data_IF_944442505302
#
_entry.id   IF_944442505302
#
_cell.length_a   1.000
_cell.length_b   1.000
_cell.length_c   1.000
_cell.angle_alpha   90.00
_cell.angle_beta   90.00
_cell.angle_gamma   90.00
#
_symmetry.space_group_name_H-M   'P 1'
#
loop_
_entity.id
_entity.type
_entity.pdbx_description
1 polymer ?
#
# COMPACT_ATOMS: atom_id res chain seq x y z
N UNK A 1 -14.76 -13.75 -46.18
CA UNK A 1 -13.38 -12.65 -46.43
C UNK A 1 -12.67 -12.22 -45.14
N UNK A 2 -12.08 -12.37 -44.61
CA UNK A 2 -11.60 -12.06 -42.95
C UNK A 2 -10.56 -11.70 -43.26
N UNK A 3 -10.85 -9.73 -42.79
CA UNK A 3 -9.79 -8.78 -42.49
C UNK A 3 -9.19 -9.20 -41.55
N UNK A 4 -7.74 -9.33 -41.47
CA UNK A 4 -7.30 -9.84 -40.34
C UNK A 4 -6.51 -8.09 -40.00
N UNK A 5 -7.27 -7.31 -38.94
CA UNK A 5 -6.79 -6.15 -38.72
C UNK A 5 -5.19 -6.09 -38.16
N UNK A 6 -4.28 -6.46 -39.01
CA UNK A 6 -2.80 -6.08 -38.03
C UNK A 6 -2.56 -5.13 -37.04
N UNK A 7 -2.89 -5.12 -35.92
CA UNK A 7 -2.67 -3.83 -35.33
C UNK A 7 -1.04 -4.00 -35.13
N UNK A 8 -0.61 -2.52 -36.00
CA UNK A 8 0.76 -2.85 -35.96
C UNK A 8 0.97 -1.97 -34.63
N UNK A 9 1.45 -2.16 -33.87
CA UNK A 9 1.91 -1.19 -32.39
C UNK A 9 3.36 -0.31 -33.50
N UNK A 10 3.08 0.88 -33.36
CA UNK A 10 4.13 1.28 -33.63
C UNK A 10 4.45 1.88 -32.74
N UNK A 11 5.59 1.09 -32.30
CA UNK A 11 6.02 1.82 -31.12
C UNK A 11 7.07 3.06 -31.21
N UNK A 12 5.74 3.82 -30.44
CA UNK A 12 6.06 5.64 -30.42
C UNK A 12 7.58 5.67 -29.76
N UNK A 13 8.54 6.31 -30.46
CA UNK A 13 9.49 6.58 -29.54
C UNK A 13 9.75 7.76 -28.58
N UNK A 14 10.20 7.88 -27.59
CA UNK A 14 10.29 9.09 -26.83
C UNK A 14 11.30 10.29 -27.06
N UNK A 15 10.41 11.13 -26.96
CA UNK A 15 10.65 12.56 -27.76
C UNK A 15 11.69 13.68 -27.45
N UNK A 16 12.68 13.92 -27.06
CA UNK A 16 13.17 14.18 -26.41
C UNK A 16 12.84 15.93 -25.88
N UNK A 17 11.85 16.61 -27.03
CA UNK A 17 11.30 17.57 -26.49
C UNK A 17 10.20 17.13 -25.47
N UNK A 18 9.73 15.92 -25.13
CA UNK A 18 8.61 15.72 -23.96
C UNK A 18 9.31 15.93 -23.27
N UNK A 19 10.62 14.98 -22.53
CA UNK A 19 11.46 15.56 -21.67
C UNK A 19 12.03 16.42 -21.20
N UNK A 20 12.14 17.79 -21.99
CA UNK A 20 12.66 19.22 -21.57
C UNK A 20 11.73 19.87 -21.32
N UNK A 21 9.97 19.17 -21.95
CA UNK A 21 8.96 20.17 -21.49
C UNK A 21 8.34 19.65 -19.99
N UNK A 22 9.05 18.56 -19.47
CA UNK A 22 8.65 18.69 -18.03
C UNK A 22 9.39 19.36 -17.10
N UNK A 23 8.52 19.99 -16.16
CA UNK A 23 9.46 20.92 -15.05
C UNK A 23 10.85 19.99 -14.51
N UNK A 24 11.42 20.62 -14.11
CA UNK A 24 12.35 19.92 -13.32
C UNK A 24 12.23 20.07 -11.57
N UNK A 25 12.65 18.74 -11.46
CA UNK A 25 12.13 19.03 -9.86
C UNK A 25 13.70 19.59 -8.93
N UNK A 26 12.93 20.60 -8.50
CA UNK A 26 14.20 21.30 -7.80
C UNK A 26 14.66 20.59 -5.97
N UNK A 27 15.69 20.44 -5.90
CA UNK A 27 15.82 19.47 -4.90
C UNK A 27 17.71 19.93 -4.04
N UNK A 28 17.99 19.92 -2.78
CA UNK A 28 19.00 20.53 -2.54
C UNK A 28 20.19 20.00 -3.24
N UNK A 29 20.38 18.71 -2.99
CA UNK A 29 21.47 18.07 -3.66
C UNK A 29 20.90 16.62 -4.33
N UNK A 30 21.57 15.67 -5.68
CA UNK A 30 20.96 14.75 -5.61
C UNK A 30 21.94 13.63 -5.44
N UNK A 31 21.09 12.70 -4.85
CA UNK A 31 22.10 11.55 -4.19
C UNK A 31 22.58 10.48 -5.00
N UNK A 32 24.20 10.84 -4.54
CA UNK A 32 24.84 9.94 -5.87
C UNK A 32 25.68 8.27 -5.65
N UNK A 33 24.79 7.36 -6.02
CA UNK A 33 25.23 6.13 -5.08
C UNK A 33 26.52 5.79 -6.14
N UNK A 34 26.83 4.45 -5.69
CA UNK A 34 28.29 3.98 -6.18
C UNK A 34 27.69 2.18 -6.25
N UNK A 35 26.36 2.02 -6.38
CA UNK A 35 25.66 0.80 -5.86
C UNK A 35 25.79 -0.01 -7.46
N UNK A 36 26.06 -1.40 -7.53
CA UNK A 36 25.73 -2.05 -8.70
C UNK A 36 25.17 -2.04 -10.01
N UNK A 37 24.28 -1.30 -9.91
CA UNK A 37 22.72 -1.31 -10.72
C UNK A 37 22.57 0.28 -10.49
N UNK A 38 23.61 1.54 -10.34
CA UNK A 38 23.86 2.28 -10.51
C UNK A 38 24.98 3.06 -11.43
N UNK A 39 24.91 3.24 -12.92
CA UNK A 39 25.60 4.22 -14.25
C UNK A 39 25.51 5.26 -13.56
N UNK A 40 26.44 5.99 -13.76
CA UNK A 40 27.22 7.79 -13.83
C UNK A 40 27.68 7.66 -15.78
N UNK A 41 27.21 8.79 -15.81
CA UNK A 41 27.12 9.14 -17.16
C UNK A 41 28.10 10.37 -16.65
N UNK A 42 29.04 11.04 -15.87
CA UNK A 42 29.21 12.50 -15.61
C UNK A 42 29.77 13.30 -16.47
N UNK A 43 29.06 15.09 -16.53
CA UNK A 43 29.52 15.85 -17.06
C UNK A 43 29.99 17.20 -16.51
N UNK A 44 31.05 17.94 -17.03
CA UNK A 44 31.68 19.46 -16.33
C UNK A 44 30.40 20.24 -15.79
N UNK A 45 30.56 20.33 -15.46
CA UNK A 45 29.51 22.00 -14.81
C UNK A 45 29.51 22.98 -16.42
N UNK A 46 28.35 23.31 -16.70
CA UNK A 46 27.60 24.23 -17.67
C UNK A 46 28.30 23.34 -19.18
N UNK A 47 28.34 21.90 -19.31
CA UNK A 47 28.57 21.10 -20.46
C UNK A 47 27.56 19.96 -21.04
N UNK A 48 27.57 20.00 -21.74
CA UNK A 48 27.30 18.87 -22.68
C UNK A 48 27.96 17.80 -23.21
N UNK A 49 29.13 17.84 -22.82
CA UNK A 49 30.21 16.89 -23.50
C UNK A 49 30.48 15.50 -21.90
N UNK A 50 30.39 14.30 -22.32
CA UNK A 50 30.71 13.91 -20.90
C UNK A 50 32.23 13.85 -20.89
N UNK A 51 32.53 13.46 -19.70
CA UNK A 51 33.63 13.21 -19.03
C UNK A 51 34.58 11.77 -19.86
N UNK A 52 35.61 11.74 -20.42
CA UNK A 52 36.46 10.39 -20.50
C UNK A 52 35.62 8.84 -20.08
N UNK A 53 35.37 8.44 -18.88
CA UNK A 53 34.92 7.90 -18.04
C UNK A 53 33.60 7.78 -18.89
N UNK A 54 32.87 8.25 -19.17
CA UNK A 54 31.44 7.71 -19.41
C UNK A 54 31.43 7.03 -20.61
N UNK A 55 32.27 7.13 -21.64
CA UNK A 55 32.33 6.67 -23.21
C UNK A 55 32.98 4.94 -23.10
N UNK A 56 33.50 5.00 -21.43
CA UNK A 56 34.13 3.85 -21.39
C UNK A 56 33.06 2.67 -20.50
N UNK A 57 31.92 2.99 -20.34
CA UNK A 57 30.61 2.15 -19.46
C UNK A 57 30.02 1.48 -20.40
N UNK A 58 29.78 0.18 -19.87
CA UNK A 58 28.98 -0.98 -20.06
C UNK A 58 28.62 -1.18 -19.12
N UNK A 59 26.72 -1.38 -19.70
CA UNK A 59 25.94 -2.27 -18.74
C UNK A 59 26.48 -3.45 -18.16
N UNK A 60 26.32 -3.60 -16.72
CA UNK A 60 26.49 -4.89 -16.20
C UNK A 60 25.89 -6.03 -17.11
N UNK A 61 26.23 -7.28 -17.31
CA UNK A 61 25.59 -8.34 -17.88
C UNK A 61 23.86 -8.87 -17.24
N UNK A 62 22.98 -8.98 -18.25
CA UNK A 62 21.71 -9.39 -17.39
C UNK A 62 21.05 -7.91 -16.89
N UNK A 63 21.45 -7.07 -17.43
CA UNK A 63 21.02 -6.08 -16.86
C UNK A 63 20.21 -5.24 -17.60
N UNK A 64 18.70 -4.25 -17.51
CA UNK A 64 18.20 -3.41 -18.45
C UNK A 64 17.98 -2.02 -17.41
N UNK A 65 18.11 -1.02 -18.34
CA UNK A 65 17.50 0.09 -17.73
C UNK A 65 16.09 0.12 -17.68
N UNK A 66 16.17 1.05 -16.07
CA UNK A 66 14.97 1.33 -15.53
C UNK A 66 13.97 2.61 -15.37
N UNK A 67 15.41 3.47 -15.46
CA UNK A 67 15.45 5.26 -14.80
C UNK A 67 16.63 5.70 -15.25
N UNK A 68 16.38 7.20 -15.99
CA UNK A 68 17.15 7.59 -16.76
C UNK A 68 17.12 9.31 -15.97
N UNK A 69 17.59 9.99 -14.77
CA UNK A 69 17.77 10.98 -14.34
C UNK A 69 19.20 11.30 -15.01
N UNK A 70 18.31 13.13 -15.58
CA UNK A 70 19.06 14.03 -15.76
C UNK A 70 19.64 15.00 -14.87
N UNK A 71 20.64 15.55 -14.15
CA UNK A 71 20.85 16.09 -13.22
C UNK A 71 22.04 17.25 -13.51
N UNK A 72 21.32 18.41 -13.24
CA UNK A 72 22.23 19.53 -13.07
C UNK A 72 21.89 20.71 -11.89
N UNK A 73 22.91 21.51 -11.22
CA UNK A 73 22.42 22.72 -10.73
C UNK A 73 21.52 23.68 -11.38
N UNK A 74 21.09 24.53 -10.13
CA UNK A 74 19.98 25.55 -10.75
C UNK A 74 21.35 26.87 -10.65
N UNK A 75 22.62 26.70 -9.80
CA UNK A 75 23.54 27.66 -9.62
C UNK A 75 23.97 28.22 -11.79
N UNK A 76 23.78 29.19 -12.23
CA UNK A 76 23.97 30.16 -13.56
C UNK A 76 25.16 30.92 -12.99
N UNK A 77 26.21 31.13 -13.86
CA UNK A 77 26.94 32.34 -13.85
C UNK A 77 26.39 33.29 -14.34
N UNK A 78 25.66 33.28 -15.60
CA UNK A 78 25.13 34.73 -16.19
C UNK A 78 23.45 34.27 -16.30
N UNK A 79 22.76 35.36 -15.73
CA UNK A 79 21.41 35.29 -15.72
C UNK A 79 20.69 35.04 -17.32
N UNK A 80 21.20 35.57 -18.49
CA UNK A 80 20.88 34.86 -19.55
C UNK A 80 20.75 33.58 -19.91
N UNK A 81 21.53 32.72 -19.51
CA UNK A 81 21.91 31.17 -19.52
C UNK A 81 20.46 30.51 -19.78
N UNK A 82 20.60 29.78 -21.11
CA UNK A 82 19.69 29.07 -21.48
C UNK A 82 19.60 27.88 -20.88
N UNK A 83 18.86 26.78 -20.10
CA UNK A 83 19.63 25.74 -19.34
C UNK A 83 18.46 25.00 -20.43
N UNK A 84 17.51 24.69 -20.97
CA UNK A 84 16.55 23.93 -21.94
C UNK A 84 17.81 23.68 -23.17
N UNK A 85 18.28 25.03 -23.76
CA UNK A 85 19.35 24.36 -24.95
C UNK A 85 20.39 23.33 -24.78
N UNK A 86 21.03 24.02 -23.05
CA UNK A 86 21.74 22.86 -22.95
C UNK A 86 21.54 21.37 -22.69
N UNK A 87 20.04 21.35 -21.61
CA UNK A 87 19.53 20.34 -21.64
C UNK A 87 19.46 19.12 -22.77
N UNK A 88 18.88 19.86 -24.02
CA UNK A 88 18.55 19.72 -25.54
C UNK A 88 19.84 18.91 -25.97
N UNK A 89 20.89 19.54 -25.98
CA UNK A 89 22.10 19.25 -26.33
C UNK A 89 23.23 17.88 -25.67
N UNK A 90 22.92 17.91 -23.92
CA UNK A 90 23.19 16.51 -23.20
C UNK A 90 22.45 15.34 -23.88
N UNK A 91 20.78 15.38 -24.11
CA UNK A 91 20.01 14.57 -24.32
C UNK A 91 20.13 14.17 -25.88
N UNK A 92 20.60 15.06 -26.96
CA UNK A 92 21.49 14.63 -27.87
C UNK A 92 22.17 13.83 -28.10
N UNK A 93 23.44 14.39 -26.74
CA UNK A 93 24.73 13.22 -27.13
C UNK A 93 24.56 12.30 -26.20
N UNK A 94 23.50 11.80 -25.24
CA UNK A 94 23.36 10.63 -24.85
C UNK A 94 23.09 9.57 -26.25
N UNK A 95 21.63 10.42 -26.86
CA UNK A 95 20.92 9.40 -27.78
C UNK A 95 22.07 9.12 -28.67
N UNK A 96 23.37 9.80 -29.43
CA UNK A 96 24.14 9.62 -29.81
C UNK A 96 25.29 8.50 -29.22
N UNK A 97 25.98 8.16 -27.61
CA UNK A 97 26.31 7.17 -27.17
C UNK A 97 25.35 6.11 -27.29
N UNK A 98 23.72 6.34 -26.76
CA UNK A 98 22.94 5.26 -26.74
C UNK A 98 21.60 5.15 -26.54
N UNK A 99 21.34 4.70 -28.37
CA UNK A 99 20.26 5.14 -28.77
C UNK A 99 19.29 4.47 -28.73
N UNK A 100 19.49 2.91 -27.81
CA UNK A 100 18.40 2.50 -27.90
C UNK A 100 17.35 2.73 -26.55
N UNK A 101 18.44 2.98 -25.80
CA UNK A 101 17.41 3.53 -24.52
C UNK A 101 16.39 4.48 -24.78
N UNK A 102 15.57 5.40 -26.13
CA UNK A 102 15.25 6.31 -26.99
C UNK A 102 14.10 5.49 -27.35
N UNK A 103 14.30 4.20 -27.64
CA UNK A 103 12.83 3.35 -28.35
C UNK A 103 12.37 2.66 -27.19
N UNK A 104 12.96 2.61 -25.84
CA UNK A 104 12.56 1.94 -25.01
C UNK A 104 11.36 2.58 -24.12
N UNK A 105 10.08 2.46 -24.14
CA UNK A 105 8.77 3.59 -23.99
C UNK A 105 8.35 2.98 -22.09
N UNK A 106 8.83 2.47 -21.28
CA UNK A 106 9.12 1.91 -19.76
C UNK A 106 10.34 2.37 -19.25
N UNK A 107 10.82 3.41 -20.06
CA UNK A 107 11.85 4.31 -19.35
C UNK A 107 11.29 5.13 -18.46
N UNK A 108 11.73 5.40 -16.77
CA UNK A 108 11.18 6.51 -15.90
C UNK A 108 12.37 7.78 -16.64
N UNK A 109 12.30 8.79 -17.25
CA UNK A 109 13.06 9.79 -17.51
C UNK A 109 12.51 11.23 -16.38
N UNK A 110 13.31 11.63 -15.81
CA UNK A 110 13.29 12.49 -14.73
C UNK A 110 14.52 13.94 -14.99
N UNK A 111 13.86 14.82 -14.57
CA UNK A 111 15.28 16.13 -14.60
C UNK A 111 15.42 16.60 -13.30
N UNK A 112 16.36 16.86 -12.76
CA UNK A 112 16.67 17.43 -11.40
C UNK A 112 17.60 18.33 -11.28
N UNK A 113 17.02 19.38 -10.86
CA UNK A 113 17.74 20.22 -10.53
C UNK A 113 18.49 21.01 -9.01
N UNK A 114 19.33 21.11 -8.99
CA UNK A 114 19.86 21.08 -7.76
C UNK A 114 20.01 22.45 -7.29
N UNK A 115 19.70 23.01 -6.07
CA UNK A 115 19.25 24.42 -5.50
C UNK A 115 20.78 24.65 -4.55
N UNK A 116 20.99 23.66 -3.65
CA UNK A 116 22.45 24.09 -2.76
C UNK A 116 23.24 24.64 -3.24
N UNK A 117 24.22 24.30 -4.65
CA UNK A 117 25.43 25.11 -4.43
C UNK A 117 24.76 26.53 -4.63
N UNK A 118 25.53 27.32 -4.47
CA UNK A 118 25.34 29.21 -4.76
C UNK A 118 26.29 29.46 -5.04
N UNK A 119 27.49 28.99 -5.06
CA UNK A 119 29.03 29.48 -5.63
C UNK A 119 29.19 28.66 -7.00
N UNK A 120 29.87 29.67 -7.63
CA UNK A 120 30.33 28.64 -8.78
C UNK A 120 31.63 27.16 -8.32
N UNK A 121 32.40 27.39 -7.30
CA UNK A 121 32.67 26.39 -7.34
C UNK A 121 31.89 25.39 -6.34
N UNK A 122 31.01 25.84 -5.69
CA UNK A 122 30.11 24.51 -5.19
C UNK A 122 29.36 24.11 -5.99
N UNK A 123 29.11 24.49 -7.62
CA UNK A 123 28.38 24.53 -8.21
C UNK A 123 29.33 22.80 -8.91
N UNK A 124 30.21 23.61 -9.16
CA UNK A 124 31.56 22.64 -10.14
C UNK A 124 31.74 21.33 -9.08
N UNK A 125 31.54 21.23 -8.05
CA UNK A 125 31.89 20.23 -7.22
C UNK A 125 29.98 18.92 -7.10
N UNK A 126 29.15 19.95 -7.80
CA UNK A 126 28.16 19.34 -7.71
C UNK A 126 27.99 17.95 -9.31
N UNK A 127 27.33 16.87 -9.08
CA UNK A 127 27.34 16.00 -9.95
C UNK A 127 26.24 16.69 -11.24
N UNK A 128 26.47 16.46 -12.18
CA UNK A 128 25.68 16.95 -13.82
C UNK A 128 26.36 15.63 -14.26
N UNK A 129 25.05 15.43 -15.29
CA UNK A 129 25.11 14.39 -16.48
C UNK A 129 23.89 13.60 -16.05
N UNK A 130 24.28 12.26 -16.28
CA UNK A 130 22.97 11.14 -16.51
C UNK A 130 23.45 10.09 -15.26
N UNK A 131 22.17 10.14 -14.41
CA UNK A 131 22.46 9.04 -13.38
C UNK A 131 21.24 8.14 -13.91
N UNK A 132 21.82 6.69 -14.32
CA UNK A 132 21.10 5.53 -14.90
C UNK A 132 21.04 3.94 -14.28
N UNK A 133 19.53 3.94 -13.73
CA UNK A 133 19.49 2.87 -13.04
C UNK A 133 19.16 1.47 -13.67
N UNK A 134 19.99 0.52 -13.63
CA UNK A 134 19.77 -0.47 -14.09
C UNK A 134 18.65 -1.49 -13.06
N UNK A 135 17.78 -2.91 -13.74
CA UNK A 135 17.26 -3.88 -13.35
C UNK A 135 17.91 -4.53 -13.50
N UNK A 136 17.82 -6.18 -12.75
CA UNK A 136 18.01 -7.52 -13.49
C UNK A 136 17.07 -8.25 -14.45
N UNK A 137 17.64 -8.48 -15.58
CA UNK A 137 16.89 -9.40 -16.51
C UNK A 137 16.35 -10.34 -16.42
N UNK A 138 16.68 -11.33 -15.59
CA UNK A 138 15.96 -12.77 -14.64
C UNK A 138 15.06 -12.21 -13.67
N UNK A 139 13.90 -12.72 -13.71
CA UNK A 139 13.42 -12.17 -12.51
C UNK A 139 13.87 -13.09 -11.09
N UNK A 140 14.23 -12.69 -10.11
CA UNK A 140 14.96 -13.36 -8.93
C UNK A 140 13.66 -14.60 -9.18
N UNK A 141 14.96 -15.90 -8.26
CA UNK A 141 14.39 -17.09 -8.57
C UNK A 141 13.06 -17.28 -7.68
N UNK A 142 13.05 -16.31 -6.43
CA UNK A 142 11.99 -16.41 -5.36
C UNK A 142 10.98 -15.61 -5.79
N UNK A 143 10.53 -14.92 -6.45
CA UNK A 143 9.59 -14.47 -7.44
C UNK A 143 8.70 -15.27 -8.44
N UNK A 144 9.48 -16.06 -8.94
CA UNK A 144 9.11 -17.33 -9.31
C UNK A 144 8.55 -18.30 -8.76
N UNK A 145 8.33 -18.31 -7.33
CA UNK A 145 8.16 -19.39 -6.41
C UNK A 145 6.87 -18.27 -6.18
N UNK A 146 6.79 -17.32 -6.15
CA UNK A 146 5.89 -16.61 -5.39
C UNK A 146 5.13 -16.15 -6.56
N UNK A 147 4.79 -16.59 -8.03
CA UNK A 147 4.28 -16.35 -8.58
C UNK A 147 3.45 -18.35 -8.70
N UNK A 148 4.29 -19.28 -8.70
CA UNK A 148 3.60 -20.07 -8.76
C UNK A 148 3.25 -20.84 -7.77
N UNK A 149 3.43 -19.53 -6.43
CA UNK A 149 2.27 -19.88 -5.68
C UNK A 149 0.90 -19.33 -6.03
N UNK A 150 0.89 -18.19 -6.24
CA UNK A 150 -0.30 -17.57 -6.90
C UNK A 150 -0.89 -18.83 -7.73
N UNK A 151 -0.47 -19.40 -8.48
CA UNK A 151 -0.93 -20.19 -9.73
C UNK A 151 -1.28 -21.79 -9.09
N UNK A 152 -1.18 -22.10 -8.35
CA UNK A 152 -1.16 -23.04 -7.17
C UNK A 152 -2.53 -22.64 -6.24
N UNK A 153 -2.55 -21.74 -5.73
CA UNK A 153 -3.91 -21.35 -4.83
C UNK A 153 -4.99 -21.34 -6.41
N UNK A 154 -4.71 -20.48 -7.16
CA UNK A 154 -5.81 -20.13 -8.43
C UNK A 154 -6.23 -21.40 -8.76
N UNK A 155 -5.50 -22.59 -9.79
CA UNK A 155 -5.79 -23.70 -9.73
C UNK A 155 -6.56 -24.46 -9.12
N UNK A 156 -6.18 -24.52 -7.92
CA UNK A 156 -6.65 -25.23 -6.49
C UNK A 156 -8.04 -25.02 -6.57
N UNK A 157 -8.43 -23.64 -6.66
CA UNK A 157 -10.16 -23.25 -5.96
C UNK A 157 -11.18 -24.59 -6.81
N UNK A 158 -11.86 -24.18 -5.75
CA UNK A 158 -13.41 -25.21 -5.66
C UNK A 158 -14.20 -24.25 -5.37
N UNK A 159 -15.37 -23.91 -6.07
CA UNK A 159 -16.82 -23.41 -5.25
C UNK A 159 -17.47 -23.93 -4.32
N UNK A 160 -17.14 -23.42 -3.38
CA UNK A 160 -17.95 -24.00 -1.86
C UNK A 160 -18.96 -23.35 -1.34
N UNK A 161 -20.19 -23.54 -0.85
CA UNK A 161 -20.73 -22.79 -0.12
C UNK A 161 -21.01 -23.52 1.44
N UNK A 162 -20.61 -22.62 2.43
CA UNK A 162 -21.02 -23.34 3.85
C UNK A 162 -22.33 -22.61 4.38
N UNK A 163 -22.66 -23.48 5.17
CA UNK A 163 -23.77 -22.71 6.15
C UNK A 163 -23.45 -22.28 7.81
N UNK A 164 -23.77 -21.14 7.61
CA UNK A 164 -23.09 -19.97 8.69
C UNK A 164 -25.06 -20.09 9.60
N UNK A 165 -24.15 -20.79 11.17
CA UNK A 165 -25.65 -20.59 11.96
C UNK A 165 -25.84 -19.33 12.40
N UNK A 166 -27.12 -19.06 12.64
CA UNK A 166 -27.51 -17.56 13.17
C UNK A 166 -26.72 -17.76 14.67
N UNK A 167 -26.41 -16.34 14.36
CA UNK A 167 -25.48 -15.28 15.35
C UNK A 167 -26.33 -14.11 16.24
N UNK A 168 -26.61 -14.88 17.88
CA UNK A 168 -26.63 -13.57 18.48
C UNK A 168 -25.44 -12.47 19.35
N UNK A 169 -25.83 -11.44 19.18
CA UNK A 169 -24.51 -10.82 20.13
C UNK A 169 -25.53 -10.11 21.51
N UNK A 170 -25.21 -10.43 22.80
CA UNK A 170 -25.32 -9.64 23.84
C UNK A 170 -24.70 -8.50 24.18
N UNK A 171 -25.66 -7.57 24.92
CA UNK A 171 -24.96 -6.45 25.36
C UNK A 171 -25.17 -7.41 26.75
N UNK A 172 -24.21 -7.34 27.71
CA UNK A 172 -24.07 -8.15 28.98
C UNK A 172 -24.29 -6.57 30.34
N UNK A 173 -25.55 -5.84 30.61
CA UNK A 173 -25.82 -5.43 31.58
C UNK A 173 -25.48 -5.91 32.88
N UNK A 174 -24.96 -4.84 33.69
CA UNK A 174 -24.23 -5.36 35.33
C UNK A 174 -25.62 -4.60 35.89
N UNK A 175 -26.12 -5.03 36.74
CA UNK A 175 -27.32 -4.21 37.72
C UNK A 175 -27.49 -4.88 39.22
N UNK A 176 -27.21 -3.94 40.13
CA UNK A 176 -26.99 -4.32 41.46
C UNK A 176 -28.80 -3.98 41.70
N UNK A 177 -29.20 -5.52 42.70
CA UNK A 177 -30.45 -5.45 42.86
C UNK A 177 -30.16 -5.84 44.59
N UNK A 178 -30.95 -5.47 45.02
CA UNK A 178 -30.91 -5.25 46.49
C UNK A 178 -31.71 -6.59 46.98
N UNK A 179 -30.70 -7.69 47.73
CA UNK A 179 -30.77 -9.21 48.52
C UNK A 179 -32.26 -9.12 49.52
N UNK A 180 -32.83 -8.01 50.03
CA UNK A 180 -33.39 -7.39 50.46
C UNK A 180 -32.71 -7.58 52.41
N UNK A 181 -31.68 -8.12 52.36
CA UNK A 181 -30.77 -8.51 53.62
C UNK A 181 -29.71 -6.77 53.75
N UNK A 182 -29.13 -6.96 54.99
CA UNK A 182 -28.40 -6.08 55.05
C UNK A 182 -27.55 -6.20 55.88
N UNK A 183 -25.96 -6.17 55.49
CA UNK A 183 -24.34 -6.37 55.98
C UNK A 183 -24.44 -6.10 57.48
N UNK A 184 -23.59 -6.73 58.52
CA UNK A 184 -23.27 -6.38 59.72
C UNK A 184 -21.92 -5.52 59.96
N UNK A 185 -21.62 -4.16 60.29
CA UNK A 185 -20.21 -3.12 59.99
C UNK A 185 -19.30 -4.27 60.56
N UNK A 186 -19.40 -5.10 61.71
CA UNK A 186 -18.35 -5.66 62.04
C UNK A 186 -17.61 -6.58 60.60
N UNK A 187 -16.26 -6.55 60.87
CA UNK A 187 -15.56 -7.33 59.29
C UNK A 187 -15.84 -9.04 59.69
N UNK A 188 -15.50 -8.82 60.65
CA UNK A 188 -15.33 -11.18 61.46
C UNK A 188 -16.96 -11.41 61.08
N UNK A 189 -17.92 -10.55 61.21
CA UNK A 189 -19.42 -10.83 61.29
C UNK A 189 -19.42 -11.04 59.68
N UNK A 190 -18.93 -9.74 58.80
CA UNK A 190 -19.22 -10.64 57.13
C UNK A 190 -18.22 -11.44 57.22
N UNK A 191 -17.43 -11.72 57.36
CA UNK A 191 -16.56 -13.46 57.02
C UNK A 191 -16.96 -14.60 57.22
N UNK A 192 -17.83 -14.43 58.18
CA UNK A 192 -18.64 -15.39 58.87
C UNK A 192 -20.38 -15.66 57.95
N UNK A 193 -20.40 -15.02 56.84
CA UNK A 193 -21.63 -15.05 55.58
C UNK A 193 -23.12 -14.18 56.81
N UNK A 194 -22.83 -13.44 57.63
CA UNK A 194 -23.94 -13.40 58.51
C UNK A 194 -24.92 -12.25 58.21
N UNK A 195 -26.31 -12.35 57.96
CA UNK A 195 -27.13 -11.33 57.51
C UNK A 195 -28.26 -11.08 58.16
N UNK A 196 -28.41 -9.60 58.10
CA UNK A 196 -29.73 -9.22 58.97
C UNK A 196 -30.98 -8.41 58.19
N UNK A 197 -32.05 -8.77 58.36
CA UNK A 197 -33.16 -8.74 57.23
C UNK A 197 -33.57 -7.26 57.97
N UNK A 198 -33.33 -6.26 58.69
CA UNK A 198 -33.42 -4.60 58.55
C UNK A 198 -32.14 -3.83 59.04
N UNK A 199 -31.78 -3.15 58.96
CA UNK A 199 -30.79 -1.70 59.23
C UNK A 199 -30.85 -1.57 60.89
N UNK A 200 -31.71 -1.66 61.12
CA UNK A 200 -31.71 -1.93 62.78
C UNK A 200 -31.29 -0.23 63.64
N UNK A 201 -30.83 0.00 64.88
CA UNK A 201 -30.57 0.70 65.59
C UNK A 201 -28.93 1.38 64.99
N UNK A 202 -28.05 0.07 63.78
CA UNK A 202 -27.23 0.03 63.89
C UNK A 202 -26.96 0.73 62.60
N UNK A 203 -28.14 1.27 61.94
CA UNK A 203 -27.92 1.99 60.16
C UNK A 203 -27.18 1.22 59.67
N UNK A 204 -27.02 -0.34 59.24
CA UNK A 204 -26.44 -1.19 58.70
C UNK A 204 -26.72 -1.20 57.12
N UNK A 205 -25.56 -1.35 56.42
CA UNK A 205 -25.93 -1.35 54.50
C UNK A 205 -26.54 -2.25 54.25
N UNK A 206 -27.41 -1.97 53.31
CA UNK A 206 -27.89 -2.82 52.19
C UNK A 206 -26.85 -4.10 51.54
N UNK A 207 -27.82 -5.16 51.48
CA UNK A 207 -26.81 -5.96 50.63
C UNK A 207 -27.21 -5.87 49.05
N UNK A 208 -26.23 -5.66 48.54
CA UNK A 208 -27.19 -6.07 46.96
C UNK A 208 -25.97 -7.05 46.03
N UNK A 209 -26.69 -7.47 45.63
CA UNK A 209 -26.02 -8.68 44.68
C UNK A 209 -25.81 -8.18 43.03
N UNK A 210 -25.10 -8.39 42.65
CA UNK A 210 -24.90 -7.84 40.78
C UNK A 210 -25.46 -9.28 40.14
N UNK A 211 -26.55 -8.82 39.26
CA UNK A 211 -27.47 -9.34 38.50
C UNK A 211 -26.50 -9.30 36.95
N UNK A 212 -26.64 -9.87 36.33
CA UNK A 212 -25.88 -10.18 34.87
C UNK A 212 -26.97 -10.34 33.94
N UNK A 213 -27.62 -9.30 33.23
CA UNK A 213 -28.32 -9.54 32.36
C UNK A 213 -28.56 -8.67 30.96
N UNK A 214 -28.33 -10.35 30.47
CA UNK A 214 -27.66 -9.98 28.99
C UNK A 214 -29.32 -9.78 28.06
N UNK A 215 -28.93 -8.38 27.42
CA UNK A 215 -30.05 -8.50 26.46
C UNK A 215 -29.71 -8.54 25.07
N UNK A 216 -30.07 -9.65 24.51
CA UNK A 216 -29.61 -9.70 22.42
C UNK A 216 -29.67 -8.35 21.68
N UNK A 217 -28.55 -8.08 21.77
CA UNK A 217 -28.29 -6.67 20.92
C UNK A 217 -28.85 -6.73 19.02
N UNK A 218 -28.07 -7.95 18.51
CA UNK A 218 -28.97 -7.75 17.18
C UNK A 218 -28.31 -9.70 16.37
N UNK A 219 -29.76 -9.91 16.13
CA UNK A 219 -29.46 -11.51 15.31
C UNK A 219 -29.15 -11.04 14.11
N UNK A 220 -28.34 -12.21 13.71
CA UNK A 220 -27.71 -12.66 12.15
C UNK A 220 -28.47 -13.28 12.11
N UNK A 221 -29.17 -13.39 11.03
CA UNK A 221 -29.77 -15.09 10.51
C UNK A 221 -28.85 -15.71 9.60
N UNK A 222 -28.95 -17.44 10.04
CA UNK A 222 -28.38 -18.26 9.11
C UNK A 222 -28.52 -18.10 8.08
N UNK A 223 -27.48 -18.19 7.25
CA UNK A 223 -27.25 -17.79 5.51
C UNK A 223 -26.29 -18.76 5.10
N UNK A 224 -26.54 -19.18 3.84
CA UNK A 224 -25.02 -19.70 3.36
C UNK A 224 -24.34 -18.53 2.53
N UNK A 225 -22.87 -19.09 2.79
CA UNK A 225 -21.80 -17.97 2.78
C UNK A 225 -20.76 -19.09 1.74
N UNK A 226 -20.47 -18.29 0.14
CA UNK A 226 -19.26 -18.53 -0.31
C UNK A 226 -18.18 -18.69 0.24
N UNK A 227 -17.63 -19.41 0.63
CA UNK A 227 -16.03 -19.77 1.39
C UNK A 227 -15.37 -20.01 0.22
N UNK A 228 -15.70 -20.50 -0.91
CA UNK A 228 -14.32 -21.43 -1.94
C UNK A 228 -13.35 -22.40 -1.19
N UNK A 229 -12.53 -23.34 -1.47
CA UNK A 229 -11.66 -24.47 -1.09
C UNK A 229 -10.85 -24.13 -1.92
N UNK A 230 -9.57 -23.47 -2.03
CA UNK A 230 -8.26 -23.95 -2.15
C UNK A 230 -7.38 -23.96 -1.48
N UNK A 231 -5.66 -24.45 -2.20
CA UNK A 231 -4.84 -24.36 -1.51
C UNK A 231 -4.44 -23.61 -0.05
N UNK A 232 -4.31 -24.00 1.22
CA UNK A 232 -3.69 -22.74 1.66
C UNK A 232 -2.29 -23.39 2.44
N UNK A 233 -2.21 -24.13 2.05
CA UNK A 233 -0.92 -24.85 2.58
C UNK A 233 0.63 -23.45 2.28
N UNK A 234 1.20 -22.97 3.44
CA UNK A 234 2.13 -21.94 3.39
C UNK A 234 1.34 -20.26 3.37
N UNK A 235 -0.65 -20.58 3.30
CA UNK A 235 -1.32 -19.64 3.87
C UNK A 235 -0.99 -19.14 5.38
N UNK A 236 -0.65 -18.82 6.10
CA UNK A 236 -1.03 -18.57 7.47
C UNK A 236 -1.97 -17.87 7.92
N UNK A 237 -3.47 -18.17 8.62
CA UNK A 237 -3.98 -17.70 8.77
C UNK A 237 -4.74 -17.02 8.51
N UNK A 238 -4.73 -16.60 7.03
CA UNK A 238 -5.28 -15.54 5.92
C UNK A 238 -7.17 -16.31 5.15
N UNK A 239 -7.34 -14.74 4.95
CA UNK A 239 -8.97 -14.99 4.93
C UNK A 239 -9.83 -13.81 4.17
N UNK A 240 -8.37 -13.31 3.36
CA UNK A 240 -9.27 -11.99 2.75
C UNK A 240 -9.82 -12.17 1.17
N UNK A 241 -9.71 -13.25 0.82
CA UNK A 241 -10.63 -14.03 0.02
C UNK A 241 -11.98 -13.64 0.61
N UNK A 242 -12.94 -14.31 1.51
CA UNK A 242 -13.71 -14.28 2.18
C UNK A 242 -13.99 -12.43 2.31
N UNK A 243 -13.25 -11.57 2.71
CA UNK A 243 -13.69 -10.46 2.82
C UNK A 243 -14.09 -9.38 2.03
N UNK A 244 -13.21 -10.34 0.75
CA UNK A 244 -13.46 -9.49 -0.72
C UNK A 244 -14.89 -9.78 -1.51
N UNK A 245 -15.24 -11.10 -1.01
CA UNK A 245 -16.87 -11.72 -1.39
C UNK A 245 -17.73 -10.99 -1.18
N UNK A 246 -17.62 -11.09 0.48
CA UNK A 246 -19.00 -10.95 1.21
C UNK A 246 -19.37 -9.32 0.74
N UNK A 247 -18.27 -8.62 0.99
CA UNK A 247 -18.67 -7.23 0.74
C UNK A 247 -19.52 -6.61 -0.60
N UNK A 248 -20.25 -6.06 -0.44
CA UNK A 248 -20.21 -5.24 -1.49
C UNK A 248 -19.75 -3.57 -1.22
N UNK A 249 -18.98 -3.38 -2.41
CA UNK A 249 -17.76 -2.23 -2.60
C UNK A 249 -18.53 -1.02 -2.87
N UNK A 250 -19.68 -1.41 -3.65
CA UNK A 250 -20.39 -0.12 -4.28
C UNK A 250 -20.02 1.02 -4.79
N UNK A 251 -21.06 1.69 -5.70
CA UNK A 251 -20.28 2.50 -6.77
C UNK A 251 -19.22 2.51 -7.90
N UNK A 252 -18.29 3.29 -8.43
CA UNK A 252 -17.07 3.71 -8.82
C UNK A 252 -15.98 3.27 -7.85
N UNK A 253 -15.07 2.13 -7.95
CA UNK A 253 -13.89 2.20 -7.34
C UNK A 253 -12.55 1.47 -8.50
N UNK A 254 -11.50 1.65 -7.24
CA UNK A 254 -10.51 1.21 -7.82
C UNK A 254 -10.01 -0.03 -6.93
N UNK A 255 -9.38 -1.09 -7.22
CA UNK A 255 -8.47 -2.21 -6.48
C UNK A 255 -6.73 -1.91 -6.85
N UNK A 256 -6.46 -1.62 -5.35
CA UNK A 256 -5.17 -1.17 -5.20
C UNK A 256 -4.45 -2.33 -4.42
N UNK A 257 -3.44 -2.99 -5.28
CA UNK A 257 -2.71 -4.48 -4.18
C UNK A 257 -1.28 -3.74 -4.22
N UNK A 258 -1.01 -3.92 -2.91
CA UNK A 258 0.65 -4.63 -2.92
C UNK A 258 0.75 -5.74 -3.38
N UNK A 259 1.63 -5.52 -4.16
CA UNK A 259 2.58 -6.66 -4.55
C UNK A 259 3.67 -7.01 -4.10
N UNK A 260 4.21 -6.56 -3.45
CA UNK A 260 5.67 -7.24 -2.70
C UNK A 260 5.77 -8.89 -1.86
N UNK A 261 6.91 -8.99 -1.76
CA UNK A 261 7.09 -10.51 -1.95
C UNK A 261 5.93 -10.79 -0.18
N UNK A 262 6.06 -9.97 0.93
CA UNK A 262 5.09 -10.34 1.59
C UNK A 262 3.75 -10.75 1.80
N UNK A 263 3.36 -10.10 0.59
CA UNK A 263 2.30 -9.27 -0.22
C UNK A 263 1.36 -11.19 -0.71
N UNK A 264 2.64 -12.17 -1.25
CA UNK A 264 2.36 -13.43 -2.16
C UNK A 264 0.89 -13.84 -1.67
N UNK A 265 1.24 -14.76 0.00
CA UNK A 265 -0.61 -14.96 0.38
C UNK A 265 -1.70 -14.54 -0.27
N UNK A 266 -1.44 -13.08 0.17
CA UNK A 266 -2.85 -11.89 -0.06
C UNK A 266 -2.92 -12.08 -1.48
N UNK A 267 -2.09 -11.68 -2.24
CA UNK A 267 -2.55 -11.49 -3.37
C UNK A 267 -3.08 -12.46 -4.40
N UNK A 268 -2.31 -13.58 -3.98
CA UNK A 268 -3.29 -15.18 -4.60
C UNK A 268 -4.58 -15.20 -3.85
N UNK A 269 -5.29 -14.77 -2.94
CA UNK A 269 -6.26 -14.80 -2.80
C UNK A 269 -7.59 -13.35 -3.59
N UNK A 270 -6.29 -12.39 -3.67
CA UNK A 270 -7.33 -11.26 -4.45
C UNK A 270 -7.50 -11.63 -5.85
N UNK A 271 -6.21 -12.32 -6.43
CA UNK A 271 -6.38 -12.41 -7.93
C UNK A 271 -7.43 -13.45 -7.92
N UNK A 272 -7.32 -14.63 -6.76
CA UNK A 272 -9.06 -15.51 -6.89
C UNK A 272 -10.16 -15.21 -6.97
N UNK A 273 -9.72 -13.61 -5.93
CA UNK A 273 -11.53 -13.20 -5.70
C UNK A 273 -11.68 -12.60 -6.83
N UNK A 274 -10.60 -11.77 -7.85
CA UNK A 274 -11.14 -11.25 -9.36
C UNK A 274 -11.43 -12.15 -10.21
N UNK A 275 -10.99 -13.25 -10.07
CA UNK A 275 -11.32 -14.46 -11.12
C UNK A 275 -12.83 -14.87 -11.34
N UNK A 276 -13.31 -14.52 -9.89
CA UNK A 276 -14.57 -15.21 -9.63
C UNK A 276 -15.56 -14.32 -8.91
N UNK A 277 -14.74 -12.49 -9.23
CA UNK A 277 -15.90 -11.88 -8.92
C UNK A 277 -17.02 -10.76 -10.49
N UNK A 278 -17.85 -11.36 -10.31
CA UNK A 278 -18.44 -10.45 -11.70
C UNK A 278 -17.92 -9.09 -11.21
N UNK A 279 -18.44 -8.63 -9.95
CA UNK A 279 -18.27 -6.76 -9.78
C UNK A 279 -17.18 -6.31 -9.91
N UNK A 280 -15.90 -7.28 -9.57
CA UNK A 280 -14.55 -6.51 -9.29
C UNK A 280 -14.24 -6.74 -10.98
N UNK A 281 -13.80 -6.99 -11.83
CA UNK A 281 -14.11 -6.75 -13.33
C UNK A 281 -14.91 -6.07 -13.95
N UNK A 282 -16.16 -5.98 -13.27
CA UNK A 282 -17.26 -5.12 -14.05
C UNK A 282 -16.42 -3.83 -14.01
N UNK A 283 -16.19 -3.16 -12.80
CA UNK A 283 -15.94 -2.12 -12.05
C UNK A 283 -14.05 -1.86 -13.08
N UNK A 284 -13.04 -2.64 -13.55
CA UNK A 284 -12.43 -3.30 -14.13
C UNK A 284 -10.90 -2.10 -13.66
N UNK A 285 -10.95 -1.41 -13.02
CA UNK A 285 -9.99 -0.69 -12.56
C UNK A 285 -9.10 -1.10 -11.25
N UNK A 286 -7.82 -1.78 -11.81
CA UNK A 286 -6.61 -2.67 -10.97
C UNK A 286 -5.83 -1.91 -11.17
N UNK A 287 -4.41 -1.70 -9.93
CA UNK A 287 -3.70 -1.21 -10.17
C UNK A 287 -2.89 -2.00 -9.02
N UNK A 288 -1.56 -2.63 -9.21
CA UNK A 288 -0.21 -3.01 -8.21
C UNK A 288 0.85 -2.00 -8.14
N UNK A 289 1.39 -2.53 -6.98
CA UNK A 289 2.50 -1.36 -6.50
C UNK A 289 3.43 -2.43 -5.66
N UNK A 290 4.50 -2.18 -6.06
CA UNK A 290 5.74 -2.81 -5.85
C UNK A 290 6.73 -1.94 -5.32
N UNK A 291 6.46 -0.64 -4.61
CA UNK A 291 7.36 0.01 -4.08
C UNK A 291 8.81 0.64 -5.06
N UNK A 292 8.79 1.04 -6.17
CA UNK A 292 9.48 1.90 -6.93
C UNK A 292 10.18 0.66 -7.85
N UNK A 293 9.32 -0.35 -8.20
CA UNK A 293 10.15 -1.39 -9.10
C UNK A 293 11.98 -1.61 -9.50
N UNK A 294 12.02 -2.01 -7.58
CA UNK A 294 13.19 -2.41 -7.30
C UNK A 294 14.75 -0.90 -7.42
N UNK A 295 13.72 0.26 -7.31
CA UNK A 295 14.76 1.67 -7.89
C UNK A 295 16.01 1.10 -6.38
N UNK A 296 16.51 1.71 -6.15
CA UNK A 296 17.77 1.70 -5.34
C UNK A 296 16.76 2.35 -3.80
N UNK A 297 16.90 2.11 -2.59
CA UNK A 297 16.12 2.77 -1.45
C UNK A 297 16.51 4.26 -1.46
N UNK A 298 17.23 4.89 -1.90
CA UNK A 298 17.84 6.36 -1.63
C UNK A 298 17.40 7.28 -2.83
N UNK A 299 16.98 6.71 -3.93
CA UNK A 299 15.93 7.25 -5.13
C UNK A 299 14.40 6.92 -4.71
N UNK A 300 13.96 6.55 -4.27
CA UNK A 300 12.46 6.24 -3.69
C UNK A 300 12.02 7.18 -2.73
N UNK A 301 12.22 8.74 -3.39
CA UNK A 301 11.90 9.68 -2.94
C UNK A 301 10.14 9.89 -2.75
N UNK A 302 9.79 10.01 -2.05
CA UNK A 302 8.16 10.91 -1.51
C UNK A 302 7.57 11.51 -2.38
N UNK A 303 6.57 10.38 -3.16
CA UNK A 303 5.79 11.64 -4.55
C UNK A 303 6.49 11.37 -5.82
N UNK A 304 8.10 10.17 -5.83
CA UNK A 304 8.62 9.62 -7.00
C UNK A 304 9.01 8.28 -6.71
N UNK A 305 8.39 7.41 -5.68
CA UNK A 305 8.84 6.41 -6.08
C UNK A 305 9.03 5.13 -7.15
N UNK A 306 7.88 5.38 -7.38
CA UNK A 306 6.84 4.78 -8.96
C UNK A 306 6.68 3.32 -8.69
N UNK A 307 6.69 2.38 -9.61
CA UNK A 307 6.50 0.93 -9.28
C UNK A 307 4.77 0.19 -9.18
N UNK A 308 4.36 1.78 -9.79
CA UNK A 308 2.91 1.60 -10.19
C UNK A 308 2.69 0.97 -11.73
N UNK A 309 1.29 0.11 -11.12
CA UNK A 309 0.85 -0.72 -12.54
C UNK A 309 -0.17 -0.79 -12.66
N UNK A 310 -0.69 0.12 -13.57
CA UNK A 310 -2.31 0.19 -13.82
C UNK A 310 -2.82 -0.30 -15.39
N UNK A 311 -4.10 -1.32 -14.82
CA UNK A 311 -4.99 -1.54 -16.04
C UNK A 311 -6.78 -1.04 -15.78
N UNK A 312 -7.34 -0.97 -16.99
CA UNK A 312 -8.48 -1.09 -17.22
C UNK A 312 -8.54 -2.30 -17.84
N UNK A 313 -9.52 -3.50 -17.48
CA UNK A 313 -9.99 -4.25 -18.01
C UNK A 313 -10.72 -4.85 -17.41
N UNK A 314 -11.75 -5.68 -17.88
CA UNK A 314 -12.92 -6.87 -17.77
C UNK A 314 -12.20 -8.43 -17.76
N UNK A 315 -11.04 -8.38 -18.18
CA UNK A 315 -10.26 -9.55 -18.30
C UNK A 315 -9.58 -9.98 -17.66
N UNK A 316 -9.62 -11.32 -16.54
CA UNK A 316 -8.62 -11.60 -15.91
C UNK A 316 -7.37 -12.04 -16.14
N UNK A 317 -7.32 -12.49 -17.43
CA UNK A 317 -6.03 -12.85 -17.74
C UNK A 317 -4.87 -11.42 -18.20
N UNK A 318 -5.50 -10.34 -18.19
CA UNK A 318 -4.86 -9.01 -18.34
C UNK A 318 -4.64 -8.54 -17.15
N UNK A 319 -5.36 -8.80 -16.14
CA UNK A 319 -4.90 -8.12 -14.99
C UNK A 319 -4.18 -9.36 -14.16
N UNK A 320 -4.16 -10.33 -14.36
CA UNK A 320 -3.02 -11.69 -14.18
C UNK A 320 -1.94 -11.46 -15.01
N UNK A 321 -1.70 -10.67 -15.88
CA UNK A 321 -0.20 -10.36 -16.73
C UNK A 321 0.47 -9.50 -16.13
N UNK A 322 -0.82 -8.36 -15.39
CA UNK A 322 -0.13 -6.72 -14.91
C UNK A 322 0.21 -7.25 -13.51
N UNK A 323 -0.24 -8.05 -12.78
CA UNK A 323 0.21 -8.40 -11.39
C UNK A 323 1.47 -9.20 -11.87
N UNK A 324 1.69 -10.18 -12.30
CA UNK A 324 2.93 -10.47 -12.77
C UNK A 324 4.13 -9.64 -13.24
N UNK A 325 3.83 -8.48 -14.20
CA UNK A 325 5.02 -7.73 -14.36
C UNK A 325 5.42 -6.86 -13.58
N UNK A 326 4.22 -6.48 -12.25
CA UNK A 326 4.59 -6.02 -11.09
C UNK A 326 5.70 -6.55 -10.40
N UNK A 327 5.16 -7.60 -10.19
CA UNK A 327 5.85 -8.81 -9.05
C UNK A 327 7.55 -8.95 -9.47
N UNK A 328 7.90 -8.98 -11.29
CA UNK A 328 8.77 -9.52 -11.60
C UNK A 328 9.41 -7.88 -11.48
N UNK A 329 9.08 -6.85 -11.83
CA UNK A 329 9.70 -5.84 -11.98
C UNK A 329 10.41 -5.74 -10.45
N UNK A 330 9.85 -5.87 -9.21
CA UNK A 330 9.91 -5.64 -7.99
C UNK A 330 9.05 -6.01 -6.73
N UNK A 331 10.10 -6.43 -6.08
CA UNK A 331 9.51 -7.56 -5.17
C UNK A 331 9.34 -6.48 -3.61
N UNK A 332 9.34 -5.56 -3.75
CA UNK A 332 10.18 -4.80 -2.20
C UNK A 332 11.48 -3.99 -2.03
N UNK A 333 11.89 -3.69 -1.51
CA UNK A 333 13.43 -3.33 -0.89
C UNK A 333 13.13 -2.66 0.66
N UNK A 334 13.02 -1.67 1.00
CA UNK A 334 13.47 -1.19 2.77
C UNK A 334 11.70 -1.52 2.98
N UNK A 335 11.89 -1.99 3.90
CA UNK A 335 10.30 -2.13 4.88
C UNK A 335 8.69 -0.85 4.86
N UNK A 336 9.21 0.30 4.22
CA UNK A 336 8.33 1.14 4.29
C UNK A 336 7.77 0.89 2.75
N UNK A 337 6.52 0.78 2.43
CA UNK A 337 5.89 0.71 0.87
C UNK A 337 5.25 2.66 0.51
N UNK A 338 4.95 2.47 -0.61
CA UNK A 338 4.27 3.74 -1.54
C UNK A 338 3.02 3.76 -1.58
N UNK A 339 2.26 3.34 -0.57
CA UNK A 339 1.30 3.20 -1.22
C UNK A 339 -0.06 4.68 -1.30
N UNK A 340 0.61 5.54 -0.86
CA UNK A 340 -0.26 7.16 -1.17
C UNK A 340 -0.12 7.77 -2.69
N UNK A 341 1.50 7.00 -2.97
CA UNK A 341 1.72 7.44 -4.83
C UNK A 341 0.91 6.99 -5.51
N UNK A 342 0.99 5.48 -5.10
CA UNK A 342 -0.66 4.41 -6.00
C UNK A 342 -2.05 5.11 -5.71
N UNK A 343 -2.50 5.87 -5.03
CA UNK A 343 -3.74 6.13 -4.65
C UNK A 343 -4.01 7.46 -5.45
N UNK A 344 -2.95 8.74 -4.75
CA UNK A 344 -2.33 9.86 -6.29
C UNK A 344 -2.73 9.59 -7.71
N UNK A 345 -1.80 8.28 -8.67
CA UNK A 345 -2.07 7.74 -9.41
C UNK A 345 -3.19 7.63 -9.60
N UNK A 346 -4.05 6.64 -9.12
CA UNK A 346 -5.12 5.99 -9.32
C UNK A 346 -6.39 7.47 -9.43
N UNK A 347 -6.22 8.30 -8.78
CA UNK A 347 -7.74 9.27 -9.11
C UNK A 347 -7.01 10.47 -10.02
N UNK A 348 -5.85 10.54 -10.25
CA UNK A 348 -5.82 11.30 -11.53
C UNK A 348 -5.63 10.76 -12.90
N UNK A 349 -5.88 9.35 -12.77
CA UNK A 349 -5.72 8.41 -14.37
C UNK A 349 -7.34 8.66 -14.27
N UNK A 350 -8.17 7.72 -13.55
CA UNK A 350 -9.54 7.66 -12.88
C UNK A 350 -10.03 8.79 -12.21
N UNK A 351 -10.90 9.74 -12.99
CA UNK A 351 -11.18 11.01 -12.38
C UNK A 351 -12.55 10.27 -11.73
N UNK A 352 -13.62 9.62 -12.58
CA UNK A 352 -14.60 9.10 -11.69
C UNK A 352 -14.95 8.19 -10.69
N UNK A 353 -13.68 7.71 -10.00
CA UNK A 353 -13.98 7.04 -8.60
C UNK A 353 -14.20 7.48 -7.92
N UNK A 354 -15.45 6.88 -6.80
CA UNK A 354 -16.01 6.95 -5.73
C UNK A 354 -15.05 7.05 -4.66
N UNK A 355 -14.03 5.65 -4.55
CA UNK A 355 -13.57 5.37 -3.33
C UNK A 355 -12.50 4.51 -4.01
N UNK A 356 -11.74 3.60 -3.49
CA UNK A 356 -10.55 3.18 -2.68
C UNK A 356 -11.03 2.09 -2.19
N UNK A 357 -10.73 1.06 -2.91
CA UNK A 357 -10.32 -0.74 -2.14
C UNK A 357 -8.47 -1.13 -1.92
N UNK A 358 -7.58 -0.74 -0.96
CA UNK A 358 -6.67 -0.81 -1.14
C UNK A 358 -6.34 -2.34 -0.01
N UNK A 359 -5.38 -3.03 -0.65
CA UNK A 359 -4.66 -4.00 0.08
C UNK A 359 -3.18 -4.09 0.64
N UNK A 360 -2.69 -4.18 1.61
CA UNK A 360 -2.05 -3.60 2.40
C UNK A 360 -1.55 -4.47 3.72
N UNK A 361 -0.22 -4.68 3.63
CA UNK A 361 0.27 -5.18 4.43
C UNK A 361 0.57 -4.46 5.79
N UNK A 362 -0.19 -4.91 7.33
CA UNK A 362 -0.19 -4.46 8.05
C UNK A 362 1.40 -4.33 8.88
N UNK A 363 2.27 -4.80 8.34
CA UNK A 363 3.50 -4.95 9.16
C UNK A 363 5.07 -3.97 8.08
N UNK A 364 4.37 -3.07 7.04
CA UNK A 364 5.08 -2.30 6.60
C UNK A 364 4.42 -1.26 6.49
N UNK A 365 4.79 0.30 7.57
CA UNK A 365 4.65 1.14 7.22
C UNK A 365 4.73 2.23 5.47
N UNK A 366 3.44 2.85 5.76
CA UNK A 366 3.64 3.91 4.47
C UNK A 366 4.30 4.56 4.56
N UNK A 367 5.46 4.90 3.51
CA UNK A 367 6.66 5.56 3.84
C UNK A 367 6.23 6.93 2.93
N UNK A 368 5.14 7.01 2.27
CA UNK A 368 4.56 8.54 1.52
C UNK A 368 3.68 9.34 2.78
N UNK A 369 3.11 8.56 3.65
CA UNK A 369 2.22 9.49 4.07
C UNK A 369 1.90 11.01 4.56
N UNK A 370 2.49 11.30 4.37
CA UNK A 370 3.35 12.54 4.20
C UNK A 370 2.55 13.57 3.17
N UNK A 371 2.19 12.74 2.55
CA UNK A 371 1.25 13.25 1.06
C UNK A 371 -0.34 13.12 1.12
N UNK A 372 -0.64 12.63 2.14
CA UNK A 372 -2.30 12.07 2.31
C UNK A 372 -2.93 13.29 2.10
N UNK A 373 -2.84 14.49 2.44
CA UNK A 373 -3.80 15.52 1.67
C UNK A 373 -4.20 15.61 0.43
N UNK A 374 -3.22 14.95 -0.03
CA UNK A 374 -3.50 14.58 -1.80
C UNK A 374 -4.72 13.83 -2.03
N UNK A 375 -4.99 12.83 -1.42
CA UNK A 375 -6.07 11.83 -1.41
C UNK A 375 -6.91 12.67 -0.99
N UNK A 376 -8.27 12.59 -2.02
CA UNK A 376 -9.62 12.77 -1.86
C UNK A 376 -10.62 12.24 -1.57
N UNK A 377 -10.27 11.05 -1.98
CA UNK A 377 -11.80 9.75 -2.19
C UNK A 377 -11.47 9.27 -0.44
N UNK A 378 -12.17 8.20 -0.34
CA UNK A 378 -12.02 7.24 0.53
C UNK A 378 -11.96 6.09 0.76
N UNK A 379 -10.70 5.62 1.43
CA UNK A 379 -9.82 4.69 1.48
C UNK A 379 -10.26 3.50 2.14
N UNK A 380 -10.96 2.64 1.38
CA UNK A 380 -11.29 1.15 2.02
C UNK A 380 -10.07 0.39 1.95
N UNK A 381 -9.85 0.07 3.32
CA UNK A 381 -8.03 -0.77 3.34
C UNK A 381 -8.37 -2.31 3.62
N UNK A 382 -8.13 -3.12 2.95
CA UNK A 382 -8.08 -4.14 3.35
C UNK A 382 -6.61 -4.36 3.85
N UNK A 383 -6.35 -4.82 5.60
CA UNK A 383 -5.43 -4.64 6.03
C UNK A 383 -4.89 -5.96 6.26
N UNK A 384 -3.54 -6.84 5.41
CA UNK A 384 -3.10 -8.33 5.51
C UNK A 384 -2.15 -8.24 6.91
N UNK A 385 -2.37 -9.73 7.67
CA UNK A 385 -1.24 -9.96 8.74
C UNK A 385 -1.53 -9.64 10.26
N UNK A 386 -2.80 -9.08 10.39
CA UNK A 386 -3.23 -8.31 11.40
C UNK A 386 -3.28 -9.15 12.34
N UNK A 387 -2.59 -8.91 13.61
CA UNK A 387 -2.36 -9.84 14.88
C UNK A 387 -3.09 -9.23 16.21
N UNK A 388 -2.08 -8.34 16.96
CA UNK A 388 -1.89 -7.50 17.93
C UNK A 388 -1.90 -6.35 18.08
N UNK A 389 -1.32 -5.34 16.79
CA UNK A 389 -1.48 -4.34 16.80
C UNK A 389 -2.30 -4.03 15.14
N UNK A 390 -2.80 -3.07 14.84
CA UNK A 390 -3.08 -2.15 13.69
C UNK A 390 -2.30 -0.82 13.67
N UNK A 391 -1.08 -0.94 12.21
CA UNK A 391 -0.56 -0.06 12.53
C UNK A 391 -0.89 1.30 12.10
N UNK A 392 -0.38 2.88 12.47
CA UNK A 392 -0.78 3.44 12.87
C UNK A 392 -1.42 4.47 11.62
N UNK A 393 -0.43 4.57 10.77
CA UNK A 393 -0.20 5.03 9.43
C UNK A 393 -1.51 4.11 8.44
N UNK A 394 -2.24 3.59 8.44
CA UNK A 394 -3.28 3.06 8.04
C UNK A 394 -4.52 3.37 8.59
N UNK A 395 -4.50 3.71 10.05
CA UNK A 395 -5.44 4.25 10.91
C UNK A 395 -5.68 5.80 10.76
N UNK A 396 -4.57 6.20 10.57
CA UNK A 396 -4.26 7.83 9.70
C UNK A 396 -5.15 7.75 8.24
N UNK A 397 -5.03 7.25 7.66
CA UNK A 397 -4.78 6.86 5.99
C UNK A 397 -6.95 6.98 6.30
N UNK A 398 -7.47 5.95 6.78
CA UNK A 398 -8.62 5.34 6.76
C UNK A 398 -9.48 6.63 7.53
N UNK A 399 -8.73 7.08 8.42
CA UNK A 399 -9.19 8.14 9.29
C UNK A 399 -9.52 9.76 8.78
N UNK A 400 -8.40 9.79 7.73
CA UNK A 400 -8.23 11.19 6.86
C UNK A 400 -9.06 11.20 5.55
N UNK A 401 -9.74 10.29 5.14
CA UNK A 401 -10.32 9.54 3.82
C UNK A 401 -11.41 9.26 3.82
N UNK A 402 -12.20 9.47 5.45
CA UNK A 402 -13.46 8.59 5.92
C UNK A 402 -13.00 7.15 5.27
N UNK A 403 -12.90 6.34 4.74
CA UNK A 403 -12.37 5.28 4.97
C UNK A 403 -12.68 4.03 5.72
N UNK A 404 -12.54 2.71 5.65
CA UNK A 404 -12.88 1.82 6.91
C UNK A 404 -11.38 1.16 6.86
N UNK A 405 -10.95 -0.23 7.81
CA UNK A 405 -10.00 -0.70 7.77
C UNK A 405 -10.98 -2.02 8.23
N UNK A 406 -10.73 -3.26 7.13
CA UNK A 406 -10.54 -4.56 6.93
C UNK A 406 -9.69 -5.65 7.48
N UNK A 407 -10.46 -6.34 9.00
CA UNK A 407 -9.35 -6.99 8.77
C UNK A 407 -10.04 -8.48 9.16
N UNK A 408 -9.49 -9.70 9.23
CA UNK A 408 -10.38 -11.06 9.17
C UNK A 408 -11.10 -11.15 10.11
N UNK A 409 -11.11 -10.30 11.53
CA UNK A 409 -11.44 -10.34 12.55
C UNK A 409 -12.79 -9.46 12.71
N UNK A 410 -12.67 -8.13 12.16
CA UNK A 410 -13.47 -7.22 12.06
C UNK A 410 -13.47 -6.24 10.46
N UNK A 411 -14.85 -5.37 10.20
CA UNK A 411 -14.59 -4.16 10.13
C UNK A 411 -15.12 -3.09 11.05
N UNK A 412 -13.80 -1.85 10.90
CA UNK A 412 -13.18 -1.42 11.38
C UNK A 412 -14.36 0.32 10.81
N UNK A 413 -14.92 0.69 11.39
CA UNK A 413 -15.72 2.04 10.70
C UNK A 413 -15.49 3.50 11.81
N UNK A 414 -15.59 4.53 11.22
CA UNK A 414 -15.52 6.03 12.36
C UNK A 414 -14.14 6.45 12.53
N UNK A 415 -13.18 5.82 12.49
CA UNK A 415 -11.52 5.85 12.51
C UNK A 415 -11.13 7.87 12.55
N UNK A 416 -12.43 8.36 12.24
CA UNK A 416 -12.00 10.14 11.89
C UNK A 416 -12.70 10.61 13.41
N UNK A 417 -13.38 9.36 14.31
CA UNK A 417 -14.03 10.12 16.03
C UNK A 417 -13.08 9.35 16.98
N UNK A 418 -12.07 8.41 16.58
CA UNK A 418 -11.66 8.04 17.43
C UNK A 418 -10.66 8.76 18.52
N UNK A 419 -10.12 8.61 19.57
CA UNK A 419 -9.83 9.83 20.70
C UNK A 419 -8.78 8.84 21.30
N UNK A 420 -7.20 9.38 21.17
CA UNK A 420 -6.22 8.52 22.18
C UNK A 420 -6.64 7.80 23.42
N UNK A 421 -6.54 6.68 24.01
CA UNK A 421 -7.21 6.06 24.68
C UNK A 421 -8.12 5.62 24.71
N UNK A 422 -9.43 5.36 23.50
CA UNK A 422 -10.62 4.94 23.05
C UNK A 422 -10.53 3.44 22.52
N UNK A 423 -11.10 2.92 23.37
CA UNK A 423 -11.20 1.31 23.06
C UNK A 423 -11.92 1.00 22.49
N UNK A 424 -12.16 -0.07 21.16
CA UNK A 424 -12.95 -0.63 20.19
C UNK A 424 -12.80 -1.95 20.21
N UNK A 425 -13.95 -2.92 20.15
CA UNK A 425 -13.89 -4.18 19.63
C UNK A 425 -13.76 -4.51 18.16
N UNK A 426 -12.43 -5.16 18.20
CA UNK A 426 -12.01 -5.83 16.76
C UNK A 426 -12.29 -7.39 16.96
N UNK A 427 -13.16 -8.11 16.22
CA UNK A 427 -13.78 -9.54 16.50
C UNK A 427 -14.09 -9.84 17.97
N UNK A 428 -13.28 -10.90 18.48
CA UNK A 428 -13.04 -11.13 19.82
C UNK A 428 -11.82 -10.57 20.52
N UNK A 429 -11.59 -9.42 20.14
CA UNK A 429 -10.35 -8.74 20.41
C UNK A 429 -11.19 -7.38 21.40
N UNK A 430 -10.49 -6.73 22.24
CA UNK A 430 -10.58 -5.53 22.42
C UNK A 430 -9.24 -4.20 22.09
N UNK A 431 -9.44 -3.68 21.33
CA UNK A 431 -8.12 -2.66 20.93
C UNK A 431 -8.22 -1.60 21.56
N UNK A 432 -7.24 -1.00 21.76
CA UNK A 432 -6.92 0.68 22.56
C UNK A 432 -6.43 1.58 21.05
N UNK A 433 -6.59 2.78 21.08
CA UNK A 433 -5.97 3.70 19.85
C UNK A 433 -4.83 4.66 21.38
N UNK A 434 -3.89 4.43 20.48
CA UNK A 434 -2.87 4.60 21.11
C UNK A 434 -2.04 5.47 19.62
N UNK A 435 -0.32 6.13 20.30
CA UNK A 435 0.14 6.89 18.83
C UNK A 435 0.68 6.31 18.02
N UNK A 436 1.25 4.48 19.02
CA UNK A 436 1.70 3.52 18.22
C UNK A 436 0.36 2.88 17.03
N UNK A 437 -0.60 3.09 17.08
CA UNK A 437 -1.71 2.57 16.57
C UNK A 437 -3.17 1.69 17.61
N UNK A 438 -3.67 1.16 17.07
CA UNK A 438 -5.08 0.16 17.84
C UNK A 438 -4.07 -0.95 18.04
N UNK A 439 -4.14 -1.31 19.41
CA UNK A 439 -2.92 -2.26 20.06
C UNK A 439 -4.07 -3.32 20.87
N UNK A 440 -4.06 -4.29 20.59
CA UNK A 440 -4.85 -4.93 21.55
C UNK A 440 -4.17 -4.96 22.70
N UNK A 441 -5.46 -5.03 23.81
CA UNK A 441 -5.15 -5.37 24.84
C UNK A 441 -6.01 -6.46 25.90
N UNK A 442 -6.73 -7.09 25.14
CA UNK A 442 -7.14 -8.54 25.83
C UNK A 442 -8.51 -9.08 25.03
N UNK A 443 -8.42 -10.44 24.96
CA UNK A 443 -9.72 -10.85 24.08
C UNK A 443 -10.76 -11.11 25.16
N UNK A 444 -11.99 -11.31 24.45
CA UNK A 444 -12.88 -11.95 25.54
C UNK A 444 -13.22 -13.30 25.79
#
# INVERSE_FOLDING_TARGET
>A
MFVICLFATVNAQIKIADIIANKPYVINLHPTDTGKLVVLLPMPFASSQFKPEAYKVKLPPATEVHAIHLVYTRYKQVDTFNQPKLNQRRLNNLKLLWPDVFKQNDIAWRVFEQKSPKTLEAAENCYHGFVIYLKNHPPKAETEKEIAKIDRVIKSYKDSQVWIPETATYRVRRRQEETGYYLPNSRDKRKKNMKFSSGGIWFRQKEYRMIKDSIPLKRVPGHYEKTGFFDTFGLRKTDEFKILTRKNWGGKYAVLVDVTGSMTPYTAQVMLWMKHSKSCLDNGRIVFFNDGNEAPDMLKRIGFTGGIHMAETHVFDTAYSLMKTAMRRGNGGDLPENNIEALIATQKKWTMIDSFIMIADNNAPIKDITLIKQVTKPVNIILCGVTDKIHPNYVELAAKTGGNIYTIDAEISGLNKLKLGSRIDVGRSVFEYRKEGLIRVFDY
#
